data_IF_584896145824
#
_entry.id   IF_584896145824
#
_cell.length_a   1.000
_cell.length_b   1.000
_cell.length_c   1.000
_cell.angle_alpha   90.00
_cell.angle_beta   90.00
_cell.angle_gamma   90.00
#
_symmetry.space_group_name_H-M   'P 1'
#
loop_
_entity.id
_entity.type
_entity.pdbx_description
1 polymer ?
#
# COMPACT_ATOMS: atom_id res chain seq x y z
N UNK A 1 12.14 -21.66 6.65
CA UNK A 1 11.13 -21.60 7.77
C UNK A 1 10.04 -21.63 6.67
N UNK A 2 8.34 -22.49 7.28
CA UNK A 2 7.53 -22.22 6.82
C UNK A 2 7.31 -20.60 7.07
N UNK A 3 7.26 -19.77 8.35
CA UNK A 3 6.97 -18.16 8.25
C UNK A 3 7.33 -17.81 7.35
N UNK A 4 8.97 -17.42 6.65
CA UNK A 4 10.02 -17.00 6.13
C UNK A 4 9.21 -17.02 4.91
N UNK A 5 8.82 -18.44 4.75
CA UNK A 5 8.70 -18.19 3.04
C UNK A 5 6.90 -17.88 2.78
N UNK A 6 6.34 -17.46 3.69
CA UNK A 6 5.09 -16.70 3.55
C UNK A 6 5.08 -15.36 3.62
N UNK A 7 6.20 -15.00 4.51
CA UNK A 7 6.31 -13.62 4.42
C UNK A 7 7.04 -12.90 3.06
N UNK A 8 7.89 -13.84 2.43
CA UNK A 8 8.49 -14.08 1.38
C UNK A 8 7.76 -13.54 0.27
N UNK A 9 6.18 -14.73 0.27
CA UNK A 9 5.59 -14.46 -0.30
C UNK A 9 4.68 -13.52 -0.61
N UNK A 10 3.95 -13.02 0.89
CA UNK A 10 3.70 -11.74 0.92
C UNK A 10 4.23 -10.37 0.43
N UNK A 11 5.34 -10.42 0.57
CA UNK A 11 6.40 -8.89 0.24
C UNK A 11 5.84 -9.41 -1.20
N UNK A 12 6.48 -10.79 -1.67
CA UNK A 12 6.51 -10.74 -3.80
C UNK A 12 4.67 -10.21 -4.18
N UNK A 13 4.11 -10.49 -2.99
CA UNK A 13 2.32 -9.93 -3.88
C UNK A 13 2.30 -8.88 -3.97
N UNK A 14 2.84 -7.84 -2.59
CA UNK A 14 2.50 -6.44 -2.43
C UNK A 14 3.70 -5.76 -3.61
N UNK A 15 4.72 -6.77 -4.03
CA UNK A 15 5.48 -5.75 -4.64
C UNK A 15 5.17 -5.73 -6.33
N UNK A 16 4.77 -6.99 -6.72
CA UNK A 16 3.76 -7.60 -8.24
C UNK A 16 2.54 -6.66 -8.18
N UNK A 17 1.62 -6.87 -7.01
CA UNK A 17 0.49 -6.00 -7.13
C UNK A 17 0.67 -4.66 -6.85
N UNK A 18 1.15 -3.74 -6.91
CA UNK A 18 1.63 -2.21 -7.29
C UNK A 18 1.75 -1.77 -8.39
N UNK A 19 2.55 -2.98 -8.56
CA UNK A 19 3.65 -2.84 -10.14
C UNK A 19 2.94 -3.28 -11.47
N UNK A 20 1.71 -3.66 -10.93
CA UNK A 20 0.62 -3.98 -11.85
C UNK A 20 0.01 -2.88 -12.33
N UNK A 21 -0.15 -1.91 -11.03
CA UNK A 21 -1.26 -0.94 -11.52
C UNK A 21 -0.28 0.75 -11.83
N UNK A 22 0.86 0.62 -11.77
CA UNK A 22 1.83 1.54 -12.11
C UNK A 22 1.88 1.29 -13.40
N UNK A 23 2.35 -0.27 -13.84
CA UNK A 23 2.46 -0.39 -15.53
C UNK A 23 1.16 0.31 -15.92
N UNK A 24 -0.05 -0.40 -15.61
CA UNK A 24 -1.45 0.29 -16.46
C UNK A 24 -1.59 2.00 -15.88
N UNK A 25 -1.02 2.54 -15.47
CA UNK A 25 -1.20 4.27 -15.34
C UNK A 25 0.03 4.55 -16.36
N UNK A 26 0.80 4.11 -16.53
CA UNK A 26 1.75 4.16 -17.51
C UNK A 26 1.29 3.87 -18.99
N UNK A 27 0.44 2.56 -19.10
CA UNK A 27 0.04 2.66 -20.62
C UNK A 27 -1.47 2.96 -20.72
N UNK A 28 -2.09 4.25 -19.33
CA UNK A 28 -3.01 5.11 -19.82
C UNK A 28 -2.32 6.52 -19.94
N UNK A 29 -1.43 6.61 -19.96
CA UNK A 29 -0.63 7.62 -20.87
C UNK A 29 0.15 8.53 -19.66
N UNK A 30 0.40 7.83 -18.62
CA UNK A 30 1.47 8.74 -17.86
C UNK A 30 2.89 8.40 -18.00
N UNK A 31 3.81 9.93 -18.29
CA UNK A 31 4.80 10.31 -18.97
C UNK A 31 5.79 8.96 -18.00
N UNK A 32 5.72 8.74 -16.95
CA UNK A 32 6.78 8.14 -16.12
C UNK A 32 6.44 7.81 -15.21
N UNK A 33 7.26 6.40 -14.04
CA UNK A 33 6.78 5.60 -13.08
C UNK A 33 6.45 6.93 -11.68
N UNK A 34 7.13 7.94 -11.90
CA UNK A 34 7.20 8.58 -10.64
C UNK A 34 5.47 9.42 -11.07
N UNK A 35 5.09 10.02 -11.94
CA UNK A 35 3.65 10.62 -12.15
C UNK A 35 2.40 9.43 -12.21
N UNK A 36 3.30 7.78 -12.31
CA UNK A 36 2.14 7.28 -12.26
C UNK A 36 1.76 6.22 -10.82
N UNK A 37 2.93 6.89 -9.56
CA UNK A 37 3.04 6.50 -8.81
C UNK A 37 1.52 6.55 -7.70
N UNK A 38 1.12 7.66 -7.50
CA UNK A 38 0.61 8.23 -6.62
C UNK A 38 -1.16 7.56 -7.44
N UNK A 39 -1.96 7.39 -8.50
CA UNK A 39 -2.57 7.36 -9.13
C UNK A 39 -2.35 5.52 -9.07
N UNK A 40 -1.94 5.35 -9.05
CA UNK A 40 -1.26 3.60 -9.07
C UNK A 40 -1.58 2.74 -7.56
N UNK A 41 -1.03 3.93 -6.76
CA UNK A 41 -1.05 3.50 -5.35
C UNK A 41 -2.90 3.38 -5.19
N UNK A 42 -3.25 4.70 -5.17
CA UNK A 42 -4.89 4.79 -5.04
C UNK A 42 -5.68 3.89 -5.63
N UNK A 43 -5.77 3.00 -7.01
CA UNK A 43 -6.27 2.30 -7.08
C UNK A 43 -6.14 0.58 -6.87
N UNK A 44 -4.41 0.70 -6.53
CA UNK A 44 -3.57 -0.36 -6.01
C UNK A 44 -4.90 -0.83 -4.73
N UNK A 45 -4.77 0.14 -3.85
CA UNK A 45 -5.36 0.33 -2.33
C UNK A 45 -6.43 0.07 -2.74
N UNK A 46 -7.47 0.74 -3.34
CA UNK A 46 -8.81 0.34 -3.53
C UNK A 46 -9.65 -1.13 -3.61
N UNK A 47 -8.53 -1.82 -4.69
CA UNK A 47 -8.69 -3.11 -4.87
C UNK A 47 -7.79 -3.84 -3.55
N UNK A 48 -7.36 -3.82 -3.13
CA UNK A 48 -6.62 -4.51 -2.09
C UNK A 48 -7.58 -4.48 -0.55
N UNK A 49 -8.45 -3.25 -0.46
CA UNK A 49 -9.50 -2.61 -0.29
C UNK A 49 -10.66 -4.21 -0.21
N UNK A 50 -11.25 -3.64 -1.16
CA UNK A 50 -12.20 -4.81 -1.82
C UNK A 50 -11.56 -6.24 -2.00
N UNK A 51 -10.90 -6.72 -2.04
CA UNK A 51 -10.44 -7.71 -3.35
C UNK A 51 -8.75 -8.54 -2.57
N UNK A 52 -8.26 -8.24 -1.49
CA UNK A 52 -7.16 -8.41 -0.83
C UNK A 52 -7.69 -8.79 0.66
N UNK A 53 -8.85 -9.29 1.15
CA UNK A 53 -8.95 -9.37 2.40
C UNK A 53 -8.08 -10.94 2.72
N UNK A 54 -8.36 -11.71 2.35
CA UNK A 54 -7.41 -12.95 2.64
C UNK A 54 -5.95 -12.65 2.68
N UNK A 55 -5.19 -12.29 1.76
CA UNK A 55 -3.95 -11.52 1.79
C UNK A 55 -3.80 -10.44 2.61
N UNK A 56 -4.39 -9.18 2.93
CA UNK A 56 -3.99 -8.69 4.16
C UNK A 56 -4.14 -9.18 5.74
N UNK A 57 -5.09 -10.00 5.97
CA UNK A 57 -5.45 -11.27 6.88
C UNK A 57 -3.95 -11.59 7.04
N UNK A 58 -3.48 -12.23 6.07
CA UNK A 58 -2.23 -13.09 6.26
C UNK A 58 -1.54 -12.41 6.73
N UNK A 59 -0.79 -11.40 5.50
CA UNK A 59 -0.02 -10.71 5.32
C UNK A 59 0.37 -9.75 7.42
N UNK A 60 -0.71 -9.85 7.92
CA UNK A 60 -1.20 -9.50 9.19
C UNK A 60 -0.69 -10.45 10.41
N UNK A 61 -1.19 -11.27 10.21
CA UNK A 61 -0.77 -12.47 11.15
C UNK A 61 0.50 -12.96 11.74
N UNK A 62 0.76 -12.75 10.07
CA UNK A 62 2.65 -13.44 9.83
C UNK A 62 3.38 -11.84 10.18
N UNK A 63 2.97 -11.04 10.18
CA UNK A 63 3.96 -9.80 10.70
C UNK A 63 3.75 -9.53 11.82
N UNK A 64 2.25 -9.79 12.67
CA UNK A 64 2.35 -9.65 14.34
C UNK A 64 3.35 -10.38 15.37
N UNK A 65 2.93 -11.94 14.43
CA UNK A 65 3.94 -13.19 15.57
C UNK A 65 5.29 -13.14 15.07
N UNK A 66 5.67 -12.44 13.85
CA UNK A 66 7.05 -12.40 13.54
C UNK A 66 7.78 -10.96 13.95
N UNK A 67 6.90 -9.88 14.27
CA UNK A 67 7.80 -8.53 14.90
C UNK A 67 8.60 -8.66 15.55
N UNK A 68 8.88 -9.76 16.62
CA UNK A 68 9.78 -9.76 17.65
C UNK A 68 11.68 -9.97 16.24
N UNK A 69 11.36 -10.43 15.33
CA UNK A 69 12.45 -11.79 14.70
C UNK A 69 12.74 -10.16 13.39
N UNK A 70 13.93 -9.29 13.49
CA UNK A 70 13.73 -8.69 12.49
C UNK A 70 14.15 -9.19 10.71
N UNK A 71 15.12 -10.22 10.49
CA UNK A 71 15.40 -11.14 9.99
C UNK A 71 13.87 -11.46 9.06
N UNK A 72 13.05 -12.48 9.82
CA UNK A 72 12.59 -13.05 9.47
C UNK A 72 11.36 -11.68 8.54
N UNK A 73 11.26 -10.20 8.85
CA UNK A 73 10.10 -9.50 8.46
C UNK A 73 11.36 -8.69 7.73
N UNK A 74 12.35 -9.13 7.18
CA UNK A 74 13.34 -7.96 6.71
C UNK A 74 12.34 -8.01 4.70
N UNK A 75 12.12 -8.81 4.29
CA UNK A 75 11.56 -9.29 3.14
C UNK A 75 10.08 -7.92 2.75
N UNK A 76 9.38 -7.89 3.64
CA UNK A 76 8.60 -6.76 3.85
C UNK A 76 9.15 -5.46 4.20
N UNK A 77 10.61 -5.30 4.98
CA UNK A 77 10.82 -4.05 5.30
C UNK A 77 11.40 -3.43 4.32
N UNK A 78 12.09 -4.41 3.14
CA UNK A 78 12.80 -3.67 2.03
C UNK A 78 11.46 -3.35 1.06
N UNK A 79 10.50 -3.74 1.06
CA UNK A 79 9.24 -3.20 -0.08
C UNK A 79 9.00 -2.16 0.69
N UNK A 80 8.93 -1.64 1.55
CA UNK A 80 8.44 -0.57 2.17
C UNK A 80 9.82 0.57 2.21
N UNK A 81 10.76 0.70 2.05
CA UNK A 81 12.41 1.02 1.64
C UNK A 81 12.14 1.10 0.53
N UNK A 82 11.81 0.21 -0.60
CA UNK A 82 11.65 0.57 -1.68
C UNK A 82 10.36 1.46 -2.33
N UNK A 83 9.18 1.50 -1.66
CA UNK A 83 8.22 2.13 -1.76
C UNK A 83 8.74 3.76 -1.42
N UNK A 84 9.22 4.06 -0.20
CA UNK A 84 9.98 5.32 0.17
C UNK A 84 11.01 5.44 -0.35
N UNK A 85 11.39 5.13 -1.34
CA UNK A 85 12.75 5.37 -1.91
C UNK A 85 12.22 6.01 -3.10
N UNK A 86 10.99 5.08 -3.74
CA UNK A 86 9.69 5.62 -5.19
C UNK A 86 9.56 7.37 -4.47
N UNK A 87 8.86 7.18 -3.28
CA UNK A 87 8.50 8.70 -2.99
C UNK A 87 9.67 10.02 -2.85
N UNK A 88 10.42 9.50 -2.48
CA UNK A 88 11.87 10.20 -2.14
C UNK A 88 11.82 10.68 -3.98
N UNK A 89 12.02 10.59 -4.40
CA UNK A 89 12.15 10.35 -6.08
C UNK A 89 11.45 11.78 -6.39
N UNK A 90 10.20 11.73 -5.98
CA UNK A 90 9.19 12.89 -6.22
C UNK A 90 9.44 13.92 -6.08
N UNK A 91 8.84 15.19 -6.74
CA UNK A 91 8.79 16.40 -6.23
C UNK A 91 8.65 16.76 -5.18
N UNK A 92 9.06 17.78 -4.01
CA UNK A 92 9.19 17.82 -2.84
C UNK A 92 7.60 18.42 -2.59
N UNK A 93 6.30 18.57 -3.69
CA UNK A 93 5.26 19.00 -3.41
C UNK A 93 5.12 17.86 -3.17
N UNK A 94 4.84 16.77 -3.94
CA UNK A 94 3.43 15.70 -4.21
C UNK A 94 4.77 14.53 -2.74
N UNK A 95 5.75 14.72 -2.32
CA UNK A 95 6.12 13.72 -1.37
C UNK A 95 5.21 13.63 -0.03
N UNK A 96 4.80 14.71 0.51
CA UNK A 96 4.16 15.04 1.51
C UNK A 96 2.70 14.11 1.13
N UNK A 97 1.81 14.42 0.14
CA UNK A 97 0.63 14.02 -0.61
C UNK A 97 0.93 12.58 0.09
N UNK A 98 1.80 11.90 -0.96
CA UNK A 98 2.55 10.45 -0.99
C UNK A 98 2.37 9.82 0.24
N UNK A 99 3.02 10.50 1.05
CA UNK A 99 3.52 10.01 2.83
C UNK A 99 2.19 9.96 3.44
N UNK A 100 1.01 10.89 2.97
CA UNK A 100 -0.15 11.16 3.83
C UNK A 100 -1.19 9.76 3.28
N UNK A 101 -1.03 9.56 2.08
CA UNK A 101 -1.89 8.12 1.17
C UNK A 101 -1.34 7.14 2.22
N UNK A 102 0.07 6.89 2.10
CA UNK A 102 0.57 5.32 2.86
C UNK A 102 0.18 5.63 3.95
N UNK A 103 -0.03 6.47 4.89
CA UNK A 103 -0.08 6.38 6.41
C UNK A 103 -1.64 6.77 6.46
N UNK A 104 -2.71 6.65 6.02
CA UNK A 104 -3.71 6.84 5.96
C UNK A 104 -4.57 5.53 5.30
N UNK A 105 -3.35 4.35 4.62
CA UNK A 105 -4.04 3.47 4.05
C UNK A 105 -3.49 2.19 5.25
N UNK A 106 -2.29 2.27 5.64
CA UNK A 106 -2.02 1.51 6.78
C UNK A 106 -2.91 2.09 8.04
N UNK A 107 -3.45 3.23 8.23
CA UNK A 107 -4.48 3.41 9.18
C UNK A 107 -5.83 2.76 9.05
N UNK A 108 -6.53 2.64 8.12
CA UNK A 108 -7.47 1.72 7.62
C UNK A 108 -7.42 0.68 7.63
N UNK A 109 -6.21 0.11 7.72
CA UNK A 109 -5.48 -1.10 7.61
C UNK A 109 -5.66 -1.84 8.96
N UNK A 110 -4.76 -0.91 10.10
CA UNK A 110 -4.68 -1.53 11.13
C UNK A 110 -5.92 -1.32 11.71
N UNK A 111 -6.66 -0.30 11.54
CA UNK A 111 -7.86 -0.42 12.02
C UNK A 111 -9.00 -1.12 12.60
N UNK A 112 -9.16 -1.70 10.66
CA UNK A 112 -9.86 -3.25 10.45
C UNK A 112 -9.38 -4.49 10.99
N UNK A 113 -7.77 -4.37 11.03
CA UNK A 113 -7.21 -5.76 12.09
C UNK A 113 -7.86 -5.54 13.20
N UNK A 114 -7.65 -4.57 13.85
CA UNK A 114 -8.04 -4.81 15.31
C UNK A 114 -9.14 -4.81 15.48
N UNK A 115 -10.48 -5.14 15.02
CA UNK A 115 -11.59 -4.83 15.10
C UNK A 115 -11.95 -3.71 15.56
N UNK A 116 -11.74 -2.81 15.75
CA UNK A 116 -11.32 -1.00 15.90
C UNK A 116 -12.15 -0.41 15.27
N UNK A 117 -12.47 -0.95 13.83
CA UNK A 117 -13.13 -0.59 12.71
C UNK A 117 -14.57 0.07 12.86
N UNK A 118 -14.86 1.61 13.19
CA UNK A 118 -15.87 2.30 13.57
C UNK A 118 -16.46 3.20 12.03
N UNK A 119 -15.62 2.51 11.16
CA UNK A 119 -15.66 3.75 10.16
C UNK A 119 -16.58 2.58 9.03
N UNK A 120 -17.56 2.80 8.77
CA UNK A 120 -18.16 1.97 7.95
C UNK A 120 -17.85 1.94 6.40
N UNK A 121 -17.46 1.43 5.27
CA UNK A 121 -17.60 1.11 4.21
C UNK A 121 -17.40 2.15 3.35
N UNK A 122 -18.80 3.13 3.57
CA UNK A 122 -18.82 4.27 2.85
C UNK A 122 -18.58 5.21 3.41
N UNK A 123 -17.57 5.15 4.89
CA UNK A 123 -16.77 6.17 5.37
C UNK A 123 -15.34 6.09 4.81
N UNK A 124 -15.27 4.63 4.59
CA UNK A 124 -14.22 4.31 3.99
C UNK A 124 -13.99 4.41 2.15
N UNK A 125 -14.92 4.19 1.69
CA UNK A 125 -15.08 4.69 0.23
C UNK A 125 -15.08 6.41 0.19
N UNK A 126 -15.72 7.14 0.74
CA UNK A 126 -15.41 8.41 0.96
C UNK A 126 -13.68 8.90 1.21
N UNK A 127 -13.23 8.25 2.23
CA UNK A 127 -11.55 8.82 2.42
C UNK A 127 -10.88 8.31 1.19
N UNK A 128 -11.19 7.72 0.82
CA UNK A 128 -10.70 7.08 -0.71
C UNK A 128 -10.49 7.77 -1.62
N UNK A 129 -11.95 8.18 -1.62
CA UNK A 129 -12.39 8.79 -2.77
C UNK A 129 -11.93 10.62 -2.06
N UNK A 130 -11.88 11.05 -1.43
CA UNK A 130 -10.74 12.09 -0.97
C UNK A 130 -9.42 12.16 -1.09
N UNK A 131 -8.58 11.04 -0.81
CA UNK A 131 -7.08 10.73 -1.00
C UNK A 131 -6.88 11.11 -2.74
N UNK A 132 -7.60 10.08 -3.19
CA UNK A 132 -7.86 10.09 -4.95
C UNK A 132 -7.78 11.37 -5.40
N UNK A 133 -8.35 12.03 -4.77
CA UNK A 133 -9.28 13.47 -5.19
C UNK A 133 -8.30 14.50 -5.18
N UNK A 134 -7.79 14.37 -3.67
CA UNK A 134 -6.75 15.67 -3.25
C UNK A 134 -5.08 15.17 -4.36
N UNK A 135 -5.25 13.77 -4.82
CA UNK A 135 -3.76 13.33 -5.51
C UNK A 135 -4.12 13.95 -7.50
N UNK A 136 -5.31 14.17 -7.53
CA UNK A 136 -5.40 14.30 -9.11
C UNK A 136 -5.53 16.24 -8.99
N UNK A 137 -5.80 16.42 -7.82
CA UNK A 137 -5.68 18.22 -7.76
C UNK A 137 -4.69 18.78 -7.99
N UNK A 138 -4.36 19.45 -9.37
CA UNK A 138 -3.17 20.39 -9.85
C UNK A 138 -2.75 21.32 -8.70
#
# INVERSE_FOLDING_TARGET
DLDEALIADYAAFLDSSLKRFITRQIELGAPDEASALIPAYAEWFRDFVANGHDRAILGVELLSQQAHDPEIVQPVRNWYASLVGRVNALPMHDRAKMLVAIMAFEGLFFTRKFGLDTIGEDQRREILDYLVNQFNAN
#
